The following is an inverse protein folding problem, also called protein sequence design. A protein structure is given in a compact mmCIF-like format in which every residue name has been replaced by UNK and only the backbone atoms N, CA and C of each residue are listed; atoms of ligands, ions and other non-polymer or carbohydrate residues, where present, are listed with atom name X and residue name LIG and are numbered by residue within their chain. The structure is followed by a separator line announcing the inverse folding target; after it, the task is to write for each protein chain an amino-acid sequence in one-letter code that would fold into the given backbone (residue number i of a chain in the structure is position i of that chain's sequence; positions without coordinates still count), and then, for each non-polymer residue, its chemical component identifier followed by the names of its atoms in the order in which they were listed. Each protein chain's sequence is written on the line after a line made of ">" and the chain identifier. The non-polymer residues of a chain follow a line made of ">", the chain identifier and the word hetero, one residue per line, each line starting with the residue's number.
data_IF_149656181151
#
_entry.id   IF_149656181151
#
_cell.length_a   1.000
_cell.length_b   1.000
_cell.length_c   1.000
_cell.angle_alpha   90.00
_cell.angle_beta   90.00
_cell.angle_gamma   90.00
#
_symmetry.space_group_name_H-M   'P 1'
#
loop_
_entity.id
_entity.type
_entity.pdbx_description
1 polymer ?
#
# COMPACT_ATOMS: atom_id res chain seq x y z
N UNK A 1 25.94 -21.25 5.18
CA UNK A 1 25.62 -22.54 4.36
C UNK A 1 24.80 -22.78 3.88
N UNK A 2 25.51 -22.45 2.34
CA UNK A 2 24.99 -22.88 0.70
C UNK A 2 26.15 -23.82 0.60
N UNK A 3 25.64 -25.06 0.59
CA UNK A 3 26.18 -26.61 0.55
C UNK A 3 24.88 -26.71 -1.57
N UNK A 4 26.01 -25.62 -2.25
CA UNK A 4 25.37 -25.53 -3.85
C UNK A 4 26.36 -24.74 -4.82
N UNK A 5 25.83 -24.95 -6.29
CA UNK A 5 26.13 -23.45 -6.92
C UNK A 5 25.42 -22.29 -6.71
N UNK A 6 26.77 -21.57 -6.28
CA UNK A 6 26.37 -20.00 -5.71
C UNK A 6 25.62 -19.59 -6.98
N UNK A 7 24.55 -18.37 -6.34
CA UNK A 7 24.04 -17.78 -7.08
C UNK A 7 24.67 -16.23 -6.89
N UNK A 8 26.02 -16.07 -7.76
CA UNK A 8 26.89 -15.05 -8.06
C UNK A 8 26.35 -14.00 -8.31
N UNK A 9 25.25 -13.67 -9.51
CA UNK A 9 24.74 -12.78 -10.12
C UNK A 9 23.79 -12.42 -9.40
N UNK A 10 22.78 -13.06 -8.41
CA UNK A 10 22.11 -12.65 -7.60
C UNK A 10 22.73 -11.31 -6.56
N UNK A 11 23.88 -12.08 -5.89
CA UNK A 11 24.73 -11.92 -5.06
C UNK A 11 25.59 -10.44 -5.74
N UNK A 12 25.87 -10.00 -6.61
CA UNK A 12 26.35 -9.05 -6.88
C UNK A 12 25.34 -7.54 -7.50
N UNK A 13 24.00 -8.23 -7.63
CA UNK A 13 23.07 -7.44 -7.95
C UNK A 13 22.77 -6.63 -7.10
N UNK A 14 22.45 -7.80 -6.11
CA UNK A 14 22.06 -7.22 -4.16
C UNK A 14 23.19 -6.38 -3.71
N UNK A 15 24.22 -6.88 -3.75
CA UNK A 15 25.81 -5.98 -3.51
C UNK A 15 25.48 -4.51 -4.36
N UNK A 16 25.12 -4.16 -5.81
CA UNK A 16 24.80 -2.96 -6.12
C UNK A 16 23.54 -2.21 -5.76
N UNK A 17 22.38 -3.02 -5.16
CA UNK A 17 21.46 -2.48 -4.61
C UNK A 17 21.44 -1.55 -3.44
N UNK A 18 22.81 -2.13 -2.13
CA UNK A 18 22.41 -1.97 -1.00
C UNK A 18 24.13 -0.78 -1.04
N UNK A 19 24.77 -0.71 -2.43
CA UNK A 19 25.35 0.54 -2.13
C UNK A 19 24.56 1.67 -3.24
N UNK A 20 23.47 1.39 -3.25
CA UNK A 20 22.85 2.52 -3.89
C UNK A 20 21.77 3.00 -3.16
N UNK A 21 21.27 2.34 -1.97
CA UNK A 21 20.55 2.29 -1.35
C UNK A 21 21.31 2.56 0.14
N UNK A 22 22.57 2.98 0.01
CA UNK A 22 23.56 3.73 1.37
C UNK A 22 24.06 5.05 0.26
N UNK A 23 24.11 5.00 -0.97
CA UNK A 23 24.50 6.66 -1.76
C UNK A 23 23.15 7.10 -1.06
N UNK A 24 22.55 7.06 -1.33
CA UNK A 24 20.83 7.94 -1.43
C UNK A 24 20.91 8.10 0.32
N UNK A 25 21.17 7.64 1.31
CA UNK A 25 21.18 7.63 2.50
C UNK A 25 19.48 7.17 3.04
N UNK A 26 19.45 6.81 4.20
CA UNK A 26 18.16 6.07 5.20
C UNK A 26 17.60 7.39 5.38
N UNK A 27 18.21 8.20 5.72
CA UNK A 27 17.40 9.63 6.18
C UNK A 27 16.66 10.34 5.10
N UNK A 28 17.10 10.11 3.79
CA UNK A 28 16.68 10.48 2.71
C UNK A 28 14.97 9.82 2.33
N UNK A 29 15.43 8.45 2.63
CA UNK A 29 14.41 7.39 2.15
C UNK A 29 13.30 7.50 3.44
N UNK A 30 14.09 7.68 4.68
CA UNK A 30 12.79 7.81 5.84
C UNK A 30 11.87 9.00 5.24
N UNK A 31 12.42 10.42 5.03
CA UNK A 31 11.59 11.53 4.67
C UNK A 31 10.55 11.32 3.54
N UNK A 32 11.53 10.57 2.17
CA UNK A 32 9.90 10.56 1.45
C UNK A 32 9.26 9.63 1.94
N UNK A 33 9.51 8.70 2.42
CA UNK A 33 8.55 7.69 2.69
C UNK A 33 6.95 8.07 3.92
N UNK A 34 7.89 9.07 4.52
CA UNK A 34 7.05 10.06 5.65
C UNK A 34 6.35 11.19 5.09
N UNK A 35 6.58 11.44 3.76
CA UNK A 35 5.78 12.70 2.94
C UNK A 35 5.24 11.98 2.07
N UNK A 36 5.36 10.91 1.89
CA UNK A 36 4.32 9.91 1.21
C UNK A 36 3.01 9.43 1.94
N UNK A 37 3.25 8.66 3.38
CA UNK A 37 2.39 8.47 3.90
C UNK A 37 1.47 9.91 4.55
N UNK A 38 1.88 10.39 4.85
CA UNK A 38 0.97 12.17 4.84
C UNK A 38 0.36 12.39 3.78
N UNK A 39 0.92 12.39 2.68
CA UNK A 39 -0.49 12.07 1.06
C UNK A 39 -1.34 11.58 1.51
N UNK A 40 -1.17 9.79 1.23
CA UNK A 40 -1.41 8.86 1.30
C UNK A 40 -3.14 9.17 2.27
N UNK A 41 -2.48 9.24 3.37
CA UNK A 41 -3.21 9.04 4.90
C UNK A 41 -4.54 10.60 4.37
N UNK A 42 -3.91 11.68 4.13
CA UNK A 42 -4.99 12.59 3.86
C UNK A 42 -5.56 12.60 2.85
N UNK A 43 -5.33 11.60 1.91
CA UNK A 43 -6.39 11.69 0.66
C UNK A 43 -7.43 10.51 0.66
N UNK A 44 -6.77 9.62 1.14
CA UNK A 44 -7.53 8.66 0.90
C UNK A 44 -8.35 8.32 2.66
N UNK A 45 -8.49 8.91 3.82
CA UNK A 45 -9.14 8.98 4.86
C UNK A 45 -10.46 10.12 4.57
N UNK A 46 -10.80 11.07 3.76
CA UNK A 46 -11.26 11.73 3.48
C UNK A 46 -12.50 11.46 2.35
N UNK A 47 -12.12 10.23 1.67
CA UNK A 47 -12.77 9.16 0.76
C UNK A 47 -13.69 8.60 1.30
N UNK A 48 -14.88 8.89 1.08
CA UNK A 48 -16.11 8.22 1.53
C UNK A 48 -16.22 6.93 1.16
N UNK A 49 -15.65 6.54 -0.51
CA UNK A 49 -15.41 5.34 -1.21
C UNK A 49 -14.64 4.45 -0.49
N UNK A 50 -13.70 4.74 0.20
CA UNK A 50 -12.62 3.89 0.68
C UNK A 50 -13.02 3.59 2.05
N UNK A 51 -12.75 2.34 2.07
CA UNK A 51 -12.74 1.92 3.49
C UNK A 51 -10.77 1.41 3.97
N UNK A 52 -10.56 2.70 5.02
CA UNK A 52 -8.66 1.92 4.76
C UNK A 52 -9.16 1.00 6.21
N UNK A 53 -8.29 0.20 6.27
CA UNK A 53 -7.69 -0.79 7.33
C UNK A 53 -6.23 -0.82 8.16
N UNK A 54 -6.73 -1.29 9.06
CA UNK A 54 -5.59 -0.97 9.84
C UNK A 54 -5.47 0.15 10.73
N UNK A 55 -4.41 0.23 11.75
CA UNK A 55 -4.72 1.90 12.83
C UNK A 55 -4.04 2.96 11.94
N UNK A 56 -4.45 4.02 12.48
CA UNK A 56 -4.72 5.52 11.54
C UNK A 56 -2.90 5.56 11.90
N UNK A 57 -2.30 6.32 10.77
CA UNK A 57 -1.21 6.91 10.39
C UNK A 57 -1.18 7.92 11.70
N UNK A 58 -0.67 8.11 12.95
CA UNK A 58 -0.66 8.96 13.90
C UNK A 58 1.20 8.93 14.17
N UNK A 59 1.48 10.41 15.07
CA UNK A 59 3.17 10.73 15.58
C UNK A 59 3.14 9.44 16.47
N UNK A 60 1.97 9.00 16.68
CA UNK A 60 2.72 7.97 17.74
C UNK A 60 2.81 6.14 17.61
N UNK A 61 2.54 5.99 16.05
CA UNK A 61 2.64 4.93 15.12
C UNK A 61 3.07 5.23 13.93
N UNK A 62 4.73 5.06 13.73
CA UNK A 62 5.24 5.35 12.70
C UNK A 62 4.77 3.45 11.81
N UNK A 63 4.46 3.87 10.53
CA UNK A 63 4.26 2.95 9.55
C UNK A 63 4.92 3.54 8.34
N UNK A 64 5.12 2.15 7.27
CA UNK A 64 5.15 2.70 6.36
C UNK A 64 4.06 2.81 5.32
N UNK A 65 4.31 3.71 4.18
CA UNK A 65 3.03 4.23 3.56
C UNK A 65 2.33 2.99 2.28
N UNK A 66 2.13 1.81 3.42
CA UNK A 66 1.49 0.90 2.25
C UNK A 66 0.24 0.84 3.76
N UNK A 67 -1.19 0.59 2.56
CA UNK A 67 -2.70 0.35 3.66
C UNK A 67 -3.37 -0.61 2.64
N UNK A 68 -3.83 -1.37 3.60
CA UNK A 68 -5.50 -2.08 3.00
C UNK A 68 -6.39 -1.40 3.28
N UNK A 69 -6.99 -1.44 1.88
CA UNK A 69 -8.98 -0.96 1.76
C UNK A 69 -9.57 -1.72 1.05
N UNK A 70 -10.96 -1.49 1.34
CA UNK A 70 -11.62 -2.06 0.77
C UNK A 70 -12.49 -0.98 -0.06
N UNK A 71 -13.54 -0.68 -1.52
CA UNK A 71 -13.64 0.24 -2.12
C UNK A 71 -15.08 0.09 -1.91
N UNK A 72 -15.48 1.15 -1.50
CA UNK A 72 -17.39 0.99 -1.72
C UNK A 72 -18.13 0.67 -3.34
N UNK A 73 -19.00 0.29 -3.85
CA UNK A 73 -19.81 -0.28 -4.72
C UNK A 73 -21.17 0.87 -4.16
N UNK A 74 -21.37 1.27 -5.59
CA UNK A 74 -22.62 2.35 -5.26
C UNK A 74 -23.80 1.73 -4.82
N UNK A 75 -24.38 2.67 -4.39
CA UNK A 75 -25.50 2.07 -2.85
C UNK A 75 -26.88 1.48 -4.34
N UNK A 76 -27.29 0.71 -3.70
CA UNK A 76 -28.66 0.19 -4.96
C UNK A 76 -29.97 0.14 -3.83
N UNK A 77 -30.89 0.07 -4.58
CA UNK A 77 -32.30 0.09 -3.86
C UNK A 77 -32.75 -1.50 -2.80
N UNK A 78 -32.69 -1.80 -1.87
CA UNK A 78 -32.94 -2.95 -1.28
C UNK A 78 -34.79 -3.11 -1.48
N UNK A 79 -34.99 -4.17 -1.58
CA UNK A 79 -36.49 -4.81 -0.83
C UNK A 79 -37.31 -3.86 -0.02
N UNK A 80 -36.53 -3.33 0.63
CA UNK A 80 -37.52 -2.72 1.69
C UNK A 80 -37.37 -1.23 1.50
N UNK A 81 -37.17 -0.35 0.37
CA UNK A 81 -36.81 0.72 0.15
C UNK A 81 -35.73 1.29 0.50
N UNK A 82 -34.44 0.86 1.45
CA UNK A 82 -33.75 1.43 2.18
C UNK A 82 -32.38 0.92 0.88
N UNK A 83 -31.54 2.48 1.12
CA UNK A 83 -30.56 2.11 -0.28
C UNK A 83 -29.31 1.91 1.18
N UNK A 84 -28.86 0.36 0.44
CA UNK A 84 -27.33 0.09 0.53
C UNK A 84 -26.52 -0.08 0.08
N UNK A 85 -24.92 0.74 0.25
CA UNK A 85 -23.53 0.42 -0.35
C UNK A 85 -22.86 -1.28 0.43
N UNK A 86 -22.23 -2.22 -0.63
CA UNK A 86 -21.73 -2.87 0.37
C UNK A 86 -19.71 -2.57 -0.63
N UNK A 87 -19.21 -3.48 -0.08
CA UNK A 87 -17.56 -3.65 -0.57
C UNK A 87 -17.54 -4.42 -1.96
N UNK A 88 -16.79 -3.45 -2.71
CA UNK A 88 -16.34 -4.71 -3.81
C UNK A 88 -15.65 -6.00 -3.64
N UNK A 89 -16.21 -6.82 -4.44
CA UNK A 89 -15.02 -8.18 -3.70
C UNK A 89 -13.63 -8.01 -4.69
N UNK A 90 -12.39 -8.41 -3.67
CA UNK A 90 -11.03 -8.24 -3.93
C UNK A 90 -10.80 -8.40 -5.54
N UNK A 91 -11.19 -9.48 -5.86
CA UNK A 91 -10.82 -10.26 -7.15
C UNK A 91 -11.62 -8.75 -8.63
N UNK A 92 -12.60 -8.14 -8.14
CA UNK A 92 -12.75 -7.48 -8.90
C UNK A 92 -11.88 -5.88 -9.17
N UNK A 93 -11.39 -5.63 -7.21
CA UNK A 93 -10.85 -4.75 -7.45
C UNK A 93 -9.49 -4.56 -8.01
N UNK A 94 -8.99 -5.94 -7.86
CA UNK A 94 -7.69 -6.26 -8.35
C UNK A 94 -7.72 -6.34 -9.94
N UNK A 95 -8.62 -7.37 -10.81
CA UNK A 95 -9.14 -6.58 -11.92
C UNK A 95 -9.01 -5.55 -12.55
N UNK A 96 -9.87 -4.43 -11.54
CA UNK A 96 -9.99 -3.35 -12.17
C UNK A 96 -8.39 -2.65 -12.33
N UNK A 97 -7.78 -2.94 -11.03
CA UNK A 97 -6.25 -2.08 -10.81
C UNK A 97 -5.30 -2.84 -11.42
N UNK A 98 -5.05 -4.08 -12.08
CA UNK A 98 -4.47 -4.28 -12.91
C UNK A 98 -4.76 -4.09 -14.41
N UNK A 99 -5.60 -4.11 -14.45
CA UNK A 99 -6.13 -4.04 -16.44
C UNK A 99 -6.98 -3.06 -17.11
N UNK A 100 -6.70 -1.76 -16.19
CA UNK A 100 -6.83 -0.23 -17.03
C UNK A 100 -5.06 -0.10 -16.94
#
# INVERSE_FOLDING_TARGET
>A
EEGGTQDIIGSVRAGLAFQVKAAVGTSVIEAAEDALQRRMFASLSTNENICLLGPEASEHTKRLPIVSFLARAPATAMRDGTMKSRFSHYSFTCAVLNDV
#
